data_IF_140402451101
#
_entry.id   IF_140402451101
#
_cell.length_a   1.000
_cell.length_b   1.000
_cell.length_c   1.000
_cell.angle_alpha   90.00
_cell.angle_beta   90.00
_cell.angle_gamma   90.00
#
_symmetry.space_group_name_H-M   'P 1'
#
loop_
_entity.id
_entity.type
_entity.pdbx_description
1 polymer ?
#
# COMPACT_ATOMS: atom_id res chain seq x y z
N UNK A 1 10.36 -12.31 48.16
CA UNK A 1 9.30 -11.87 48.69
C UNK A 1 8.96 -10.55 48.31
N UNK A 2 7.54 -10.64 47.51
CA UNK A 2 7.01 -9.44 47.75
C UNK A 2 6.41 -8.66 48.85
N UNK A 3 7.09 -7.54 48.44
CA UNK A 3 6.78 -6.36 49.82
C UNK A 3 4.92 -6.46 50.05
N UNK A 4 4.21 -6.16 51.16
CA UNK A 4 2.90 -6.19 51.66
C UNK A 4 2.26 -4.66 50.74
N UNK A 5 3.12 -3.87 50.87
CA UNK A 5 2.60 -2.51 50.14
C UNK A 5 2.49 -2.79 48.43
N UNK A 6 3.21 -3.51 48.12
CA UNK A 6 3.16 -3.39 46.55
C UNK A 6 1.32 -4.65 46.64
N UNK A 7 1.79 -5.76 47.09
CA UNK A 7 0.58 -6.96 47.20
C UNK A 7 -0.20 -5.61 47.29
N UNK A 8 -0.94 -5.42 48.50
CA UNK A 8 -2.26 -4.35 48.73
C UNK A 8 -2.40 -3.39 47.31
N UNK A 9 -1.24 -2.81 47.26
CA UNK A 9 -1.81 -1.62 45.91
C UNK A 9 -2.15 -2.66 44.57
N UNK A 10 -1.61 -3.44 44.32
CA UNK A 10 -2.24 -4.50 43.13
C UNK A 10 -3.70 -5.45 43.35
N UNK A 11 -3.90 -5.27 44.36
CA UNK A 11 -4.93 -6.32 44.71
C UNK A 11 -6.19 -5.06 44.84
N UNK A 12 -5.78 -3.75 45.10
CA UNK A 12 -6.75 -2.49 44.97
C UNK A 12 -7.07 -2.31 43.91
N UNK A 13 -6.27 -2.34 42.73
CA UNK A 13 -6.14 -1.89 41.63
C UNK A 13 -7.14 -3.19 41.23
N UNK A 14 -6.70 -4.57 40.81
CA UNK A 14 -7.58 -5.52 40.57
C UNK A 14 -9.05 -5.54 40.99
N UNK A 15 -8.75 -5.03 42.15
CA UNK A 15 -10.70 -5.39 42.75
C UNK A 15 -11.51 -4.29 42.11
N UNK A 16 -10.50 -3.09 41.68
CA UNK A 16 -11.17 -1.93 41.34
C UNK A 16 -11.73 -1.86 39.96
N UNK A 17 -10.68 -3.11 39.66
CA UNK A 17 -11.30 -2.87 37.77
C UNK A 17 -12.22 -3.91 37.73
N UNK A 18 -12.64 -5.06 38.37
CA UNK A 18 -13.30 -6.23 38.77
C UNK A 18 -14.74 -5.79 38.76
N UNK A 19 -14.84 -4.65 39.81
CA UNK A 19 -15.58 -3.61 40.13
C UNK A 19 -16.23 -3.06 38.92
N UNK A 20 -15.71 -2.70 37.96
CA UNK A 20 -16.17 -1.52 36.98
C UNK A 20 -16.54 -2.44 35.88
N UNK A 21 -15.89 -4.25 35.58
CA UNK A 21 -16.25 -4.73 35.02
C UNK A 21 -18.07 -5.08 34.74
N UNK A 22 -18.18 -5.11 36.78
CA UNK A 22 -19.09 -5.85 36.61
C UNK A 22 -20.27 -4.95 36.56
N UNK A 23 -19.99 -3.32 37.05
CA UNK A 23 -21.07 -2.36 36.72
C UNK A 23 -21.80 -2.19 35.25
N UNK A 24 -20.44 -2.36 34.76
CA UNK A 24 -20.69 -1.68 32.64
C UNK A 24 -21.71 -3.48 32.70
N UNK A 25 -20.98 -4.17 32.26
CA UNK A 25 -22.02 -5.75 32.00
C UNK A 25 -22.94 -5.21 32.91
N UNK A 26 -23.74 -5.03 34.06
CA UNK A 26 -25.27 -4.95 34.18
C UNK A 26 -25.88 -3.76 33.55
N UNK A 27 -25.14 -3.21 33.22
CA UNK A 27 -25.39 -1.81 31.71
C UNK A 27 -25.53 -2.31 30.81
N UNK A 28 -25.33 -3.55 30.45
CA UNK A 28 -25.88 -3.67 29.45
C UNK A 28 -24.48 -3.40 27.90
N UNK A 29 -23.15 -3.18 29.21
CA UNK A 29 -21.85 -2.53 28.15
C UNK A 29 -21.40 -3.66 27.25
N UNK A 30 -21.31 -3.81 26.52
CA UNK A 30 -20.70 -5.11 25.19
C UNK A 30 -19.13 -4.45 25.12
N UNK A 31 -18.26 -4.95 25.75
CA UNK A 31 -16.84 -4.54 25.27
C UNK A 31 -16.44 -5.10 23.78
N UNK A 32 -15.67 -4.90 23.30
CA UNK A 32 -14.92 -5.10 22.00
C UNK A 32 -14.52 -6.74 21.81
N UNK A 33 -13.44 -6.46 22.70
CA UNK A 33 -12.64 -7.84 23.10
C UNK A 33 -13.35 -8.95 23.58
N UNK A 34 -14.53 -8.65 23.91
CA UNK A 34 -15.58 -9.69 24.29
C UNK A 34 -16.14 -10.25 23.36
N UNK A 35 -16.15 -10.29 21.98
CA UNK A 35 -16.45 -11.01 20.98
C UNK A 35 -15.13 -11.89 20.63
N UNK A 36 -14.04 -11.87 20.62
CA UNK A 36 -12.95 -12.62 20.93
C UNK A 36 -12.65 -13.87 21.10
N UNK A 37 -12.65 -14.66 20.06
CA UNK A 37 -12.87 -16.43 20.47
C UNK A 37 -11.19 -17.23 20.54
N UNK A 38 -11.42 -18.51 21.45
CA UNK A 38 -10.33 -19.04 21.46
C UNK A 38 -9.65 -19.14 20.45
N UNK A 39 -9.51 -19.61 18.85
CA UNK A 39 -9.87 -19.20 17.47
C UNK A 39 -9.29 -18.20 17.11
N UNK A 40 -9.44 -16.79 17.83
CA UNK A 40 -8.75 -15.78 17.05
C UNK A 40 -9.69 -14.59 17.84
N UNK A 41 -9.04 -13.28 17.45
CA UNK A 41 -9.49 -11.94 17.34
C UNK A 41 -10.48 -12.00 16.90
N UNK A 42 -11.56 -10.92 17.42
CA UNK A 42 -13.32 -10.42 16.68
C UNK A 42 -12.60 -9.61 15.63
N UNK A 43 -11.80 -8.81 15.27
CA UNK A 43 -11.20 -8.30 14.04
C UNK A 43 -10.80 -9.27 12.88
N UNK A 44 -10.21 -10.42 12.94
CA UNK A 44 -10.02 -11.31 12.10
C UNK A 44 -11.49 -12.19 11.24
N UNK A 45 -12.33 -11.61 12.10
CA UNK A 45 -14.20 -12.28 11.51
C UNK A 45 -14.58 -11.19 10.82
N UNK A 46 -14.11 -10.03 11.04
CA UNK A 46 -14.24 -9.01 10.40
C UNK A 46 -13.67 -8.16 9.13
N UNK A 47 -12.46 -8.86 9.16
CA UNK A 47 -11.49 -8.62 7.68
C UNK A 47 -12.61 -9.04 6.65
N UNK A 48 -12.60 -7.40 5.57
CA UNK A 48 -12.74 -8.22 4.14
C UNK A 48 -11.68 -8.54 3.62
N UNK A 49 -11.64 -9.76 2.75
CA UNK A 49 -10.27 -10.10 2.55
C UNK A 49 -10.50 -10.43 1.32
N UNK A 50 -11.61 -9.52 0.60
CA UNK A 50 -11.43 -9.07 -0.88
C UNK A 50 -10.56 -8.16 -1.02
N UNK A 51 -10.34 -7.07 -0.11
CA UNK A 51 -9.34 -6.00 -0.46
C UNK A 51 -8.00 -6.17 -0.04
N UNK A 52 -7.15 -6.30 -0.36
CA UNK A 52 -6.10 -6.12 0.33
C UNK A 52 -5.44 -4.92 0.75
N UNK A 53 -5.48 -4.86 1.84
CA UNK A 53 -4.65 -3.22 1.50
C UNK A 53 -3.26 -3.21 1.69
N UNK A 54 -2.42 -3.89 1.68
CA UNK A 54 -1.01 -3.89 1.29
C UNK A 54 -0.63 -4.18 0.24
N UNK A 55 -1.26 -5.01 -0.85
CA UNK A 55 -1.31 -5.08 -1.95
C UNK A 55 -1.44 -3.33 -2.44
N UNK A 56 -2.49 -2.58 -2.03
CA UNK A 56 -3.13 -1.57 -2.96
C UNK A 56 -1.69 -0.31 -2.19
N UNK A 57 -1.21 -0.51 -1.00
CA UNK A 57 -0.50 0.40 -0.89
C UNK A 57 1.12 0.11 -1.82
N UNK A 58 1.47 -0.93 -1.64
CA UNK A 58 2.48 -1.14 -2.53
C UNK A 58 2.25 -0.52 -4.18
N UNK A 59 1.19 -0.87 -4.77
CA UNK A 59 0.72 -0.53 -5.57
C UNK A 59 0.46 1.08 -6.03
N UNK A 60 0.60 1.93 -4.60
CA UNK A 60 0.51 3.16 -4.65
C UNK A 60 1.98 4.23 -4.78
N UNK A 61 2.89 3.17 -3.94
CA UNK A 61 4.17 3.42 -3.90
C UNK A 61 4.60 3.06 -5.43
N UNK A 62 4.38 1.92 -5.94
CA UNK A 62 4.91 2.19 -7.38
C UNK A 62 4.45 2.55 -8.11
N UNK A 63 3.28 3.73 -8.24
CA UNK A 63 2.87 4.57 -9.20
C UNK A 63 3.41 5.90 -8.74
N UNK A 64 3.73 6.18 -7.20
CA UNK A 64 4.44 6.89 -7.37
C UNK A 64 5.71 7.08 -7.69
N UNK A 65 6.62 6.07 -7.73
CA UNK A 65 7.82 6.39 -8.17
C UNK A 65 7.79 6.13 -9.54
N UNK A 66 6.67 5.30 -10.17
CA UNK A 66 6.92 5.43 -11.85
C UNK A 66 6.67 7.19 -11.88
N UNK A 67 6.08 7.82 -11.48
CA UNK A 67 5.47 8.86 -11.73
C UNK A 67 6.67 9.99 -11.82
N UNK A 68 7.64 9.73 -10.37
CA UNK A 68 8.93 10.55 -10.65
C UNK A 68 9.54 10.01 -11.54
N UNK A 69 9.63 9.05 -12.15
CA UNK A 69 10.61 8.32 -13.34
C UNK A 69 10.38 9.12 -14.45
N UNK A 70 8.79 8.99 -14.79
CA UNK A 70 8.17 9.71 -16.18
C UNK A 70 8.18 11.12 -16.12
N UNK A 71 8.73 11.70 -14.79
CA UNK A 71 9.23 12.89 -14.85
C UNK A 71 10.77 13.54 -15.22
N UNK A 72 11.20 12.09 -15.15
CA UNK A 72 12.68 12.47 -15.47
C UNK A 72 13.05 12.75 -16.98
N UNK A 73 11.50 12.08 -18.01
CA UNK A 73 11.81 12.02 -19.40
C UNK A 73 11.24 13.70 -19.97
N UNK A 74 12.01 13.24 -21.51
CA UNK A 74 12.19 14.95 -22.10
C UNK A 74 10.33 15.12 -22.40
N UNK A 75 10.50 16.11 -22.87
CA UNK A 75 8.90 16.24 -23.55
C UNK A 75 8.49 15.48 -24.63
N UNK A 76 9.49 15.47 -25.56
CA UNK A 76 9.43 14.30 -26.91
C UNK A 76 9.17 12.91 -26.45
N UNK A 77 10.01 12.47 -25.40
CA UNK A 77 10.17 11.05 -24.55
C UNK A 77 9.04 10.62 -24.16
N UNK A 78 8.73 11.67 -23.03
CA UNK A 78 6.89 11.75 -22.62
C UNK A 78 5.51 11.49 -23.94
N UNK A 79 5.66 12.40 -25.26
CA UNK A 79 4.87 12.21 -26.14
C UNK A 79 4.88 10.76 -26.45
N UNK A 80 6.38 10.71 -26.61
CA UNK A 80 5.93 8.91 -27.43
C UNK A 80 5.78 8.00 -26.40
N UNK A 81 5.69 7.88 -24.89
CA UNK A 81 5.31 6.90 -24.54
C UNK A 81 3.69 6.81 -24.27
N UNK A 82 3.10 8.36 -24.33
CA UNK A 82 1.75 8.46 -24.15
C UNK A 82 0.70 8.03 -25.38
N UNK A 83 1.98 8.39 -27.13
CA UNK A 83 1.00 8.10 -27.89
C UNK A 83 1.20 6.32 -28.07
N UNK A 84 2.25 5.56 -27.32
CA UNK A 84 2.52 4.11 -27.30
C UNK A 84 1.23 3.65 -26.71
N UNK A 85 1.35 3.74 -25.32
CA UNK A 85 0.71 3.25 -24.04
C UNK A 85 -0.38 3.75 -24.01
N UNK A 86 -0.75 4.92 -23.48
CA UNK A 86 -1.81 5.51 -23.40
C UNK A 86 -3.23 5.95 -24.72
N UNK A 87 -2.53 6.03 -25.81
CA UNK A 87 -3.07 6.32 -26.99
C UNK A 87 -3.32 4.84 -27.84
N UNK A 88 -2.86 3.98 -27.29
CA UNK A 88 -2.49 3.03 -28.11
C UNK A 88 -2.30 2.85 -29.46
N UNK A 89 -1.54 3.71 -30.11
CA UNK A 89 -0.92 3.81 -31.39
C UNK A 89 0.19 2.69 -31.61
N UNK A 90 -0.03 2.08 -32.72
CA UNK A 90 1.14 1.38 -33.38
C UNK A 90 2.62 2.38 -33.52
N UNK A 91 3.50 0.99 -33.62
CA UNK A 91 4.86 1.66 -33.72
C UNK A 91 4.63 2.62 -35.16
N UNK A 92 4.15 1.78 -36.10
CA UNK A 92 4.29 2.03 -37.44
C UNK A 92 3.47 3.88 -37.25
N UNK A 93 1.98 3.54 -36.73
CA UNK A 93 1.36 5.32 -36.52
C UNK A 93 2.04 6.21 -36.35
N UNK A 94 2.89 5.89 -35.44
CA UNK A 94 3.64 6.80 -34.40
C UNK A 94 4.32 7.38 -35.33
N UNK A 95 5.55 6.70 -36.17
CA UNK A 95 6.54 6.92 -36.78
C UNK A 95 6.38 7.22 -38.03
N UNK A 96 4.92 7.42 -38.73
CA UNK A 96 4.33 8.29 -39.31
C UNK A 96 4.03 10.13 -39.03
N UNK A 97 3.35 9.41 -38.04
CA UNK A 97 2.55 10.97 -37.50
C UNK A 97 3.96 11.55 -37.24
N UNK A 98 5.40 11.20 -36.65
CA UNK A 98 7.01 12.04 -36.72
C UNK A 98 7.22 12.47 -37.72
N UNK A 99 6.98 11.73 -38.62
CA UNK A 99 7.92 11.81 -39.98
C UNK A 99 9.39 10.97 -39.94
N UNK A 100 9.38 9.95 -38.75
CA UNK A 100 10.90 8.96 -38.71
C UNK A 100 10.95 7.45 -38.78
N UNK A 101 11.42 6.84 -38.95
CA UNK A 101 11.51 5.42 -39.79
C UNK A 101 11.45 4.62 -38.69
N UNK A 102 10.56 3.55 -38.93
CA UNK A 102 10.07 2.59 -37.67
C UNK A 102 10.87 2.83 -36.94
N UNK A 103 12.36 1.83 -37.66
CA UNK A 103 13.62 1.63 -36.88
C UNK A 103 13.94 2.38 -35.67
N UNK A 104 14.10 4.06 -35.95
CA UNK A 104 14.34 4.99 -35.44
C UNK A 104 13.81 5.37 -34.09
N UNK A 105 12.57 4.98 -34.48
CA UNK A 105 11.70 5.35 -33.40
C UNK A 105 11.69 4.12 -32.34
N UNK A 106 11.64 2.79 -33.04
CA UNK A 106 11.79 1.77 -32.33
C UNK A 106 13.14 2.07 -31.10
N UNK A 107 14.16 2.50 -31.70
CA UNK A 107 15.71 2.40 -31.18
C UNK A 107 14.83 3.49 -29.66
N UNK A 108 14.17 4.60 -29.94
CA UNK A 108 13.64 5.39 -28.85
C UNK A 108 12.93 5.14 -27.64
N UNK A 109 11.99 4.08 -28.61
CA UNK A 109 11.45 3.41 -27.38
C UNK A 109 12.08 2.83 -26.07
N UNK A 110 13.08 1.86 -26.69
CA UNK A 110 13.99 0.79 -26.35
C UNK A 110 14.65 1.96 -25.11
N UNK A 111 15.47 2.60 -25.84
CA UNK A 111 16.19 3.76 -24.55
C UNK A 111 15.12 4.33 -23.48
N UNK A 112 13.80 5.17 -23.84
CA UNK A 112 13.15 5.19 -22.98
C UNK A 112 12.75 4.25 -22.33
N UNK A 113 12.37 3.13 -22.23
CA UNK A 113 12.10 2.24 -21.51
C UNK A 113 13.46 1.59 -20.99
N UNK A 114 14.55 1.51 -21.31
CA UNK A 114 15.86 1.36 -20.39
C UNK A 114 16.05 2.67 -19.52
N UNK A 115 15.70 3.86 -19.74
CA UNK A 115 16.14 4.81 -18.58
C UNK A 115 14.96 4.42 -17.36
N UNK A 116 13.86 3.90 -17.67
CA UNK A 116 12.44 4.41 -16.67
C UNK A 116 12.90 2.71 -16.02
N UNK A 117 13.58 1.81 -16.53
CA UNK A 117 13.71 0.42 -16.04
C UNK A 117 15.24 0.86 -14.90
N UNK A 118 15.95 1.87 -15.26
CA UNK A 118 17.32 2.01 -14.17
C UNK A 118 16.77 2.90 -13.15
N UNK A 119 15.42 3.87 -13.23
CA UNK A 119 15.36 4.14 -12.40
C UNK A 119 14.47 3.32 -11.16
N UNK A 120 13.47 2.68 -12.06
CA UNK A 120 13.00 1.59 -10.93
C UNK A 120 13.47 0.27 -10.63
N UNK A 121 14.48 0.18 -10.91
CA UNK A 121 15.91 -1.01 -10.29
C UNK A 121 16.30 -0.58 -9.46
N UNK A 122 16.72 0.50 -9.28
CA UNK A 122 17.83 1.09 -8.49
C UNK A 122 16.65 1.21 -6.76
N UNK A 123 15.61 1.38 -6.79
CA UNK A 123 14.72 0.94 -5.74
C UNK A 123 14.10 -0.20 -5.07
N UNK A 124 14.52 -1.28 -5.72
CA UNK A 124 14.21 -2.43 -5.37
C UNK A 124 14.96 -3.62 -5.10
N UNK A 125 15.95 -2.54 -4.45
CA UNK A 125 17.73 -3.40 -3.97
C UNK A 125 17.92 -2.45 -2.21
#
# INVERSE_FOLDING_TARGET
MVSKKVYETYYRSKNRERYLEKRDQNRGLIYYNSFDSERGNFEEYLEDKAINIEQIVEAKLLMEELYKALDSLTEEERNLVIDLFFEEQTLREASKKRGISHVALMKRRDNILEKLNKLLKNINK
#
